data_IF_475840557461
#
_entry.id   IF_475840557461
#
_cell.length_a   1.000
_cell.length_b   1.000
_cell.length_c   1.000
_cell.angle_alpha   90.00
_cell.angle_beta   90.00
_cell.angle_gamma   90.00
#
_symmetry.space_group_name_H-M   'P 1'
#
loop_
_entity.id
_entity.type
_entity.pdbx_description
1 polymer ?
#
# COMPACT_ATOMS: atom_id res chain seq x y z
N UNK A 1 28.84 0.15 38.79
CA UNK A 1 28.51 -0.48 37.75
C UNK A 1 27.87 0.50 37.01
N UNK A 2 28.47 1.24 35.81
CA UNK A 2 28.01 1.64 34.60
C UNK A 2 26.67 0.60 33.65
N UNK A 3 25.71 1.43 33.97
CA UNK A 3 24.55 1.18 32.45
C UNK A 3 25.37 1.65 30.81
N UNK A 4 25.83 0.44 30.73
CA UNK A 4 26.22 1.17 29.38
C UNK A 4 24.44 0.90 28.64
N UNK A 5 23.87 1.97 28.32
CA UNK A 5 22.52 2.29 27.52
C UNK A 5 23.24 1.66 25.95
N UNK A 6 22.71 0.68 25.55
CA UNK A 6 22.85 0.09 23.80
C UNK A 6 22.16 1.53 23.18
N UNK A 7 23.13 1.52 22.48
CA UNK A 7 22.66 2.83 21.45
C UNK A 7 21.84 1.78 20.49
N UNK A 8 20.95 1.63 20.69
CA UNK A 8 19.83 0.61 20.00
C UNK A 8 19.53 1.02 18.43
N UNK A 9 20.26 1.55 17.60
CA UNK A 9 20.27 2.20 16.46
C UNK A 9 18.92 2.57 15.87
N UNK A 10 18.30 3.45 16.82
CA UNK A 10 16.97 3.70 16.90
C UNK A 10 17.15 5.18 17.34
N UNK A 11 16.44 6.27 16.49
CA UNK A 11 15.75 7.16 17.37
C UNK A 11 14.76 6.90 18.21
N UNK A 12 14.17 8.29 19.06
CA UNK A 12 13.21 8.05 19.86
C UNK A 12 11.73 7.75 19.22
N UNK A 13 11.83 8.54 17.89
CA UNK A 13 10.63 7.86 16.53
C UNK A 13 10.64 6.63 16.39
N UNK A 14 11.78 5.91 16.43
CA UNK A 14 11.85 4.24 15.92
C UNK A 14 12.16 4.17 14.79
N UNK A 15 12.92 5.49 14.40
CA UNK A 15 13.42 5.50 13.23
C UNK A 15 15.10 5.00 13.13
N UNK A 16 15.25 3.92 12.09
CA UNK A 16 17.00 3.47 12.09
C UNK A 16 17.93 4.51 11.66
N UNK A 17 18.88 4.71 12.40
CA UNK A 17 19.86 4.78 12.49
C UNK A 17 21.35 4.42 12.59
N UNK A 18 22.23 5.01 11.81
CA UNK A 18 23.41 3.94 11.28
C UNK A 18 23.50 2.88 10.72
N UNK A 19 21.77 2.47 10.25
CA UNK A 19 21.72 1.57 8.84
C UNK A 19 21.84 1.92 7.44
N UNK A 20 21.59 0.81 6.33
CA UNK A 20 21.74 1.17 5.08
C UNK A 20 20.82 1.74 4.97
N UNK A 21 20.50 2.55 3.84
CA UNK A 21 19.86 3.33 3.21
C UNK A 21 17.98 2.23 3.10
N UNK A 22 18.69 1.09 2.84
CA UNK A 22 17.19 0.37 2.69
C UNK A 22 16.65 -0.32 3.91
N UNK A 23 16.86 0.31 5.61
CA UNK A 23 16.39 0.02 6.02
C UNK A 23 15.29 1.40 6.40
N UNK A 24 16.02 2.64 6.11
CA UNK A 24 14.99 4.01 6.09
C UNK A 24 13.72 3.13 5.37
N UNK A 25 14.19 2.75 4.14
CA UNK A 25 12.84 2.57 3.28
C UNK A 25 12.18 1.61 3.43
N UNK A 26 12.62 0.39 4.20
CA UNK A 26 11.50 -0.38 4.76
C UNK A 26 10.80 0.28 5.77
N UNK A 27 11.50 0.82 6.76
CA UNK A 27 10.66 1.71 7.76
C UNK A 27 9.69 2.82 7.69
N UNK A 28 9.98 3.38 6.20
CA UNK A 28 9.26 4.16 5.55
C UNK A 28 7.68 3.26 4.89
N UNK A 29 8.12 2.24 4.32
CA UNK A 29 6.97 1.55 3.57
C UNK A 29 5.98 0.43 5.02
N UNK A 30 6.81 0.71 6.27
CA UNK A 30 6.18 0.29 7.31
C UNK A 30 4.47 1.14 7.73
N UNK A 31 4.79 2.66 7.34
CA UNK A 31 4.06 3.24 7.56
C UNK A 31 2.33 3.51 7.84
N UNK A 32 2.53 2.48 6.38
CA UNK A 32 0.95 2.25 5.77
C UNK A 32 0.84 0.96 6.82
N UNK A 33 1.18 0.20 7.48
CA UNK A 33 0.93 -0.66 8.60
C UNK A 33 -0.36 -0.77 9.19
N UNK A 34 -0.72 0.34 9.35
CA UNK A 34 -2.03 0.38 10.17
C UNK A 34 -3.38 0.39 9.10
N UNK A 35 -3.28 0.95 8.23
CA UNK A 35 -4.15 0.58 6.41
C UNK A 35 -4.25 -0.87 6.21
N UNK A 36 -2.73 -1.68 6.26
CA UNK A 36 -2.86 -2.98 5.74
C UNK A 36 -3.58 -3.52 7.27
N UNK A 37 -3.49 -3.51 8.34
CA UNK A 37 -3.81 -4.19 9.21
C UNK A 37 -5.55 -3.90 9.47
N UNK A 38 -6.11 -2.93 8.84
CA UNK A 38 -7.40 -2.62 8.92
C UNK A 38 -7.69 -3.31 7.45
N UNK A 39 -6.98 -3.70 6.59
CA UNK A 39 -7.60 -4.55 5.61
C UNK A 39 -7.66 -5.96 5.61
N UNK A 40 -6.98 -6.23 6.76
CA UNK A 40 -6.63 -8.10 6.98
C UNK A 40 -8.00 -8.35 7.97
N UNK A 41 -8.25 -7.35 8.34
CA UNK A 41 -9.24 -7.54 9.76
C UNK A 41 -11.02 -7.13 8.56
N UNK A 42 -11.05 -6.52 8.22
CA UNK A 42 -12.08 -6.15 7.42
C UNK A 42 -12.60 -7.54 6.23
N UNK A 43 -11.07 -8.16 5.62
CA UNK A 43 -10.98 -9.17 4.45
C UNK A 43 -11.19 -10.96 5.39
N UNK A 44 -10.76 -10.41 6.88
CA UNK A 44 -11.10 -11.93 7.57
C UNK A 44 -12.52 -11.67 8.16
N UNK A 45 -13.17 -10.96 8.57
CA UNK A 45 -14.65 -10.30 8.84
C UNK A 45 -15.57 -10.95 7.71
N UNK A 46 -14.67 -10.20 6.40
CA UNK A 46 -15.64 -11.58 5.24
C UNK A 46 -15.91 -12.58 5.25
N UNK A 47 -14.60 -13.19 5.39
CA UNK A 47 -14.19 -14.47 5.54
C UNK A 47 -15.49 -15.47 6.42
N UNK A 48 -15.33 -15.15 7.93
CA UNK A 48 -16.26 -15.06 8.93
C UNK A 48 -17.51 -15.01 8.73
N UNK A 49 -17.97 -13.78 7.97
CA UNK A 49 -19.51 -13.84 7.42
C UNK A 49 -19.99 -14.86 6.84
N UNK A 50 -19.04 -14.60 5.62
CA UNK A 50 -19.39 -15.88 4.71
C UNK A 50 -19.36 -17.32 5.01
N UNK A 51 -18.69 -17.91 5.86
CA UNK A 51 -19.00 -19.44 7.17
C UNK A 51 -20.39 -18.97 7.74
N UNK A 52 -20.47 -17.98 8.68
CA UNK A 52 -22.05 -18.38 9.16
C UNK A 52 -22.72 -18.33 8.15
N UNK A 53 -22.93 -17.96 7.26
CA UNK A 53 -24.00 -17.71 6.33
C UNK A 53 -24.49 -19.02 5.10
N UNK A 54 -23.24 -19.68 4.71
CA UNK A 54 -22.62 -21.26 4.80
C UNK A 54 -23.37 -21.93 5.69
N UNK A 55 -23.30 -21.81 6.73
CA UNK A 55 -23.84 -22.76 7.38
C UNK A 55 -25.46 -22.74 7.78
N UNK A 56 -25.81 -21.60 7.93
CA UNK A 56 -27.53 -21.84 7.56
C UNK A 56 -27.91 -22.03 6.34
N UNK A 57 -27.12 -21.60 5.35
CA UNK A 57 -27.71 -21.99 3.81
C UNK A 57 -27.68 -23.59 4.05
N UNK A 58 -26.78 -24.55 3.95
CA UNK A 58 -26.50 -25.61 4.39
C UNK A 58 -27.69 -26.55 4.97
N UNK A 59 -27.89 -26.23 6.34
CA UNK A 59 -29.37 -26.37 7.24
C UNK A 59 -30.47 -25.92 6.36
N UNK A 60 -30.51 -25.29 5.38
CA UNK A 60 -32.02 -24.84 4.55
C UNK A 60 -31.69 -25.86 3.31
N UNK A 61 -30.67 -26.27 2.60
CA UNK A 61 -30.58 -26.59 1.14
C UNK A 61 -30.75 -25.92 0.27
N UNK A 62 -30.11 -24.51 0.51
CA UNK A 62 -30.35 -23.47 -0.06
C UNK A 62 -28.83 -23.11 -1.07
N UNK A 63 -28.74 -24.07 -2.26
CA UNK A 63 -27.82 -24.87 -3.22
C UNK A 63 -27.41 -23.05 -3.82
N UNK A 64 -28.11 -22.25 -4.16
CA UNK A 64 -27.96 -20.53 -4.57
C UNK A 64 -26.86 -20.14 -2.96
N UNK A 65 -27.52 -19.90 -2.04
CA UNK A 65 -26.40 -18.82 -0.62
C UNK A 65 -24.97 -20.10 -0.49
N UNK A 66 -25.52 -21.55 -0.95
CA UNK A 66 -24.32 -21.91 -0.39
C UNK A 66 -23.10 -21.36 -1.70
N UNK A 67 -23.44 -21.60 -3.00
CA UNK A 67 -22.59 -21.07 -3.67
C UNK A 67 -21.89 -19.76 -3.45
N UNK A 68 -22.77 -18.65 -3.43
CA UNK A 68 -22.36 -17.27 -3.00
C UNK A 68 -21.69 -17.83 -1.44
N UNK A 69 -21.89 -18.00 -0.85
CA UNK A 69 -21.14 -17.85 0.90
C UNK A 69 -19.51 -18.36 0.84
N UNK A 70 -19.14 -19.64 -0.56
CA UNK A 70 -17.90 -20.20 -0.58
C UNK A 70 -17.66 -18.99 -1.81
N UNK A 71 -17.88 -18.48 -2.54
CA UNK A 71 -17.24 -17.46 -3.45
C UNK A 71 -17.06 -16.22 -2.76
N UNK A 72 -17.74 -15.76 -1.52
CA UNK A 72 -17.39 -14.39 -0.90
C UNK A 72 -16.14 -14.82 0.21
N UNK A 73 -16.25 -16.17 0.75
CA UNK A 73 -15.04 -16.87 1.90
C UNK A 73 -13.80 -16.42 0.80
N UNK A 74 -13.99 -17.37 -0.28
CA UNK A 74 -12.78 -17.44 -1.46
C UNK A 74 -11.65 -16.12 -1.53
N UNK A 75 -13.16 -15.01 -2.24
CA UNK A 75 -12.48 -13.98 -2.03
C UNK A 75 -11.92 -13.17 -1.12
N UNK A 76 -12.47 -13.24 0.30
CA UNK A 76 -11.69 -12.94 1.57
C UNK A 76 -10.73 -12.89 1.39
N UNK A 77 -10.35 -14.81 1.61
CA UNK A 77 -8.99 -15.10 1.81
C UNK A 77 -7.93 -15.04 0.61
N UNK A 78 -8.46 -14.88 -0.72
CA UNK A 78 -7.22 -14.35 -1.78
C UNK A 78 -7.07 -12.53 -1.03
N UNK A 79 -8.06 -11.73 -0.91
CA UNK A 79 -7.91 -10.73 -0.43
C UNK A 79 -6.89 -10.35 0.54
N UNK A 80 -7.04 -11.08 1.44
CA UNK A 80 -6.12 -11.29 2.92
C UNK A 80 -4.88 -11.84 2.50
N UNK A 81 -4.71 -12.80 1.59
CA UNK A 81 -3.41 -13.53 1.02
C UNK A 81 -2.46 -12.09 0.17
N UNK A 82 -3.14 -10.97 -0.09
CA UNK A 82 -2.38 -9.36 -0.96
C UNK A 82 -2.58 -8.88 0.15
N UNK A 83 -2.79 -8.97 1.26
CA UNK A 83 -2.13 -7.43 2.33
C UNK A 83 -1.37 -8.69 2.98
N UNK A 84 -0.98 -9.85 3.51
CA UNK A 84 0.04 -10.46 4.24
C UNK A 84 1.02 -10.20 3.17
N UNK A 85 1.63 -10.53 1.53
CA UNK A 85 2.21 -10.81 1.24
C UNK A 85 2.66 -9.33 0.94
N UNK A 86 1.80 -8.46 0.85
CA UNK A 86 2.20 -6.82 0.98
C UNK A 86 3.55 -6.76 1.80
N UNK A 87 3.03 -6.87 3.11
CA UNK A 87 3.57 -6.73 4.46
C UNK A 87 5.17 -7.82 4.48
N UNK A 88 4.95 -8.78 3.47
CA UNK A 88 6.24 -9.56 3.68
C UNK A 88 7.24 -9.34 2.72
N UNK A 89 6.43 -8.64 1.72
CA UNK A 89 7.53 -7.28 0.52
C UNK A 89 8.17 -6.75 1.36
N UNK A 90 7.52 -5.81 2.20
CA UNK A 90 8.25 -4.51 2.73
C UNK A 90 9.49 -5.18 4.10
N UNK A 91 9.24 -6.21 4.69
CA UNK A 91 9.87 -6.89 5.46
C UNK A 91 11.11 -8.20 5.16
N UNK A 92 11.33 -7.46 3.40
CA UNK A 92 12.28 -8.34 3.03
C UNK A 92 13.65 -7.84 3.23
N UNK A 93 15.00 -8.62 3.02
CA UNK A 93 16.13 -8.09 3.23
C UNK A 93 16.40 -6.99 2.37
N UNK A 94 15.96 -7.36 0.90
CA UNK A 94 16.22 -6.20 -0.16
C UNK A 94 14.36 -6.02 -0.63
N UNK A 95 14.11 -5.19 -0.07
CA UNK A 95 12.87 -5.06 -0.71
C UNK A 95 13.12 -3.91 -2.40
N UNK A 96 12.91 -5.37 -3.37
CA UNK A 96 12.80 -4.97 -4.67
C UNK A 96 11.43 -3.91 -5.70
N UNK A 97 11.71 -2.66 -5.86
CA UNK A 97 10.60 -2.08 -6.04
C UNK A 97 9.84 -2.42 -6.92
N UNK A 98 10.64 -3.35 -8.16
CA UNK A 98 9.77 -4.38 -9.54
C UNK A 98 8.75 -5.11 -8.83
N UNK A 99 9.17 -5.74 -7.64
CA UNK A 99 8.48 -6.80 -6.53
C UNK A 99 7.55 -6.70 -6.22
N UNK A 100 7.69 -5.01 -5.25
CA UNK A 100 6.33 -4.35 -4.64
C UNK A 100 5.19 -3.90 -5.29
N UNK A 101 5.72 -3.09 -6.32
CA UNK A 101 5.07 -2.26 -7.38
C UNK A 101 3.90 -3.78 -8.69
N UNK A 102 4.40 -4.62 -8.68
CA UNK A 102 4.35 -5.68 -9.93
C UNK A 102 2.94 -6.23 -8.67
N UNK A 103 3.26 -6.56 -7.53
CA UNK A 103 2.36 -6.74 -6.91
C UNK A 103 1.19 -6.27 -6.37
N UNK A 104 1.54 -4.79 -6.51
CA UNK A 104 0.48 -3.75 -6.67
C UNK A 104 -0.57 -3.52 -7.77
N UNK A 105 0.32 -4.00 -9.00
CA UNK A 105 -0.13 -4.01 -10.34
C UNK A 105 -1.42 -5.35 -10.43
N UNK A 106 -1.10 -6.55 -9.69
CA UNK A 106 -2.00 -7.66 -9.27
C UNK A 106 -2.92 -7.27 -8.37
N UNK A 107 -2.56 -6.54 -7.39
CA UNK A 107 -3.56 -6.32 -6.52
C UNK A 107 -4.77 -5.43 -6.58
N UNK A 108 -4.57 -4.33 -7.73
CA UNK A 108 -5.55 -3.07 -8.37
C UNK A 108 -6.16 -4.16 -9.70
N UNK A 109 -5.50 -4.71 -10.44
CA UNK A 109 -6.19 -5.41 -11.36
C UNK A 109 -7.22 -6.67 -11.02
N UNK A 110 -7.21 -7.34 -10.26
CA UNK A 110 -8.55 -7.88 -9.35
C UNK A 110 -9.11 -7.17 -9.31
N UNK A 111 -9.61 -5.44 -9.12
CA UNK A 111 -10.63 -4.90 -8.43
C UNK A 111 -11.28 -4.09 -9.58
N UNK A 112 -10.42 -4.83 -10.77
CA UNK A 112 -10.78 -3.94 -12.30
C UNK A 112 -10.04 -2.56 -12.32
N UNK A 113 -9.02 -2.23 -12.09
CA UNK A 113 -8.12 -1.34 -12.24
C UNK A 113 -7.02 -1.28 -12.56
N UNK A 114 -6.77 -0.68 -13.89
CA UNK A 114 -4.73 -0.69 -14.52
C UNK A 114 -4.15 0.07 -13.86
N UNK A 115 -3.02 0.11 -13.97
CA UNK A 115 -2.23 0.03 -13.32
C UNK A 115 -0.96 0.45 -13.85
N UNK A 116 -0.51 1.45 -14.26
CA UNK A 116 0.55 2.48 -15.44
C UNK A 116 1.87 2.42 -14.15
N UNK A 117 3.06 1.46 -14.61
CA UNK A 117 4.15 2.79 -13.51
C UNK A 117 5.56 2.42 -14.43
N UNK A 118 6.45 2.92 -14.44
CA UNK A 118 7.80 2.74 -14.72
C UNK A 118 8.54 1.58 -14.40
N UNK A 119 8.60 0.51 -14.86
CA UNK A 119 9.09 -0.96 -14.92
C UNK A 119 11.09 -0.84 -14.21
N UNK A 120 11.30 -0.28 -15.27
CA UNK A 120 12.99 0.41 -15.12
C UNK A 120 13.17 1.30 -14.88
N UNK A 121 13.65 1.91 -13.45
CA UNK A 121 14.02 3.17 -13.29
C UNK A 121 15.11 3.08 -11.51
N UNK A 122 15.85 3.17 -11.39
CA UNK A 122 16.91 3.34 -10.05
C UNK A 122 15.30 4.36 -9.48
N UNK A 123 15.15 5.57 -10.03
CA UNK A 123 14.54 6.65 -9.16
C UNK A 123 12.99 5.84 -8.41
N UNK A 124 13.00 4.90 -8.60
CA UNK A 124 11.38 4.08 -8.56
C UNK A 124 12.01 4.04 -7.22
N UNK A 125 13.01 3.23 -6.39
CA UNK A 125 13.42 2.82 -5.32
C UNK A 125 13.33 3.81 -4.11
N UNK A 126 13.71 4.93 -4.31
CA UNK A 126 14.10 6.15 -3.53
C UNK A 126 12.84 6.43 -3.15
N UNK A 127 11.85 6.82 -4.20
CA UNK A 127 10.60 7.63 -4.24
C UNK A 127 9.36 6.15 -3.90
N UNK A 128 9.79 4.94 -3.55
CA UNK A 128 9.12 3.70 -3.11
C UNK A 128 7.67 4.41 -2.09
N UNK A 129 8.71 4.35 -1.04
CA UNK A 129 7.45 4.53 0.22
C UNK A 129 6.22 5.66 0.02
N UNK A 130 6.64 6.56 -1.07
CA UNK A 130 5.18 7.65 -1.37
C UNK A 130 4.43 6.90 -2.57
N UNK A 131 4.98 6.31 -3.45
CA UNK A 131 4.21 5.67 -4.34
C UNK A 131 3.15 4.74 -3.23
N UNK A 132 3.97 3.64 -2.79
CA UNK A 132 2.95 3.11 -1.63
C UNK A 132 2.07 3.18 -1.07
N UNK A 133 2.34 4.97 -0.36
CA UNK A 133 1.36 5.30 0.41
C UNK A 133 0.16 5.77 -0.61
N UNK A 134 0.39 6.67 -1.66
CA UNK A 134 -0.66 6.63 -2.82
C UNK A 134 -1.65 5.36 -3.29
N UNK A 135 -0.79 4.87 -3.35
CA UNK A 135 -1.42 3.47 -3.65
C UNK A 135 -2.69 3.09 -2.73
N UNK A 136 -1.90 2.97 -1.46
CA UNK A 136 -2.90 2.41 -0.51
C UNK A 136 -3.96 3.56 0.26
N UNK A 137 -3.77 4.87 -0.39
CA UNK A 137 -4.89 5.89 -0.06
C UNK A 137 -6.14 5.41 -1.28
N UNK A 138 -5.37 5.10 -2.46
CA UNK A 138 -6.49 4.65 -3.57
C UNK A 138 -7.27 3.88 -3.66
N UNK A 139 -6.81 2.50 -2.94
CA UNK A 139 -7.26 1.23 -2.59
C UNK A 139 -8.89 1.59 -2.96
N UNK A 140 -9.76 2.53 -1.86
CA UNK A 140 -11.15 2.29 -1.46
C UNK A 140 -11.65 3.56 -2.09
N UNK A 141 -11.23 3.87 -3.01
CA UNK A 141 -11.71 5.12 -3.95
C UNK A 141 -11.69 5.34 -5.21
N UNK A 142 -10.83 4.00 -6.28
CA UNK A 142 -11.17 3.80 -7.41
C UNK A 142 -12.39 3.10 -7.93
N UNK A 143 -12.70 3.65 -8.91
CA UNK A 143 -13.92 2.75 -9.56
C UNK A 143 -13.25 1.78 -10.47
N UNK A 144 -14.41 0.59 -10.60
CA UNK A 144 -13.86 0.04 -11.50
C UNK A 144 -13.79 0.28 -12.95
N UNK A 145 -12.95 -0.49 -13.55
CA UNK A 145 -12.31 0.54 -15.24
C UNK A 145 -11.44 1.96 -15.47
N UNK A 146 -11.04 2.14 -14.04
CA UNK A 146 -10.27 3.04 -14.13
C UNK A 146 -8.86 2.38 -13.93
N UNK A 147 -8.01 4.09 -15.16
CA UNK A 147 -6.94 3.21 -15.30
C UNK A 147 -5.85 4.50 -14.67
N UNK A 148 -4.89 4.02 -13.76
CA UNK A 148 -4.33 5.04 -12.44
C UNK A 148 -2.79 4.93 -13.29
N UNK A 149 -2.50 6.23 -13.75
CA UNK A 149 -0.84 6.21 -14.10
C UNK A 149 -0.18 7.12 -13.23
N UNK A 150 0.86 6.29 -12.81
CA UNK A 150 2.26 7.16 -12.13
C UNK A 150 3.19 6.86 -12.57
N UNK A 151 3.70 8.74 -12.27
CA UNK A 151 4.83 9.03 -13.16
C UNK A 151 6.04 8.98 -11.68
N UNK A 152 7.38 8.52 -12.57
CA UNK A 152 8.10 8.54 -11.03
C UNK A 152 9.46 9.99 -12.06
N UNK A 153 9.78 10.76 -11.57
CA UNK A 153 10.79 11.98 -11.57
C UNK A 153 12.09 11.67 -10.53
N UNK A 154 13.36 12.58 -10.73
CA UNK A 154 14.69 12.56 -9.82
C UNK A 154 13.91 12.57 -8.32
N UNK A 155 13.02 13.43 -8.10
CA UNK A 155 12.94 13.78 -6.72
C UNK A 155 10.64 13.79 -6.43
N UNK A 156 10.76 13.26 -7.33
CA UNK A 156 8.91 13.62 -7.44
C UNK A 156 8.46 12.67 -8.13
N UNK A 157 7.03 11.72 -7.95
CA UNK A 157 5.75 11.27 -8.26
C UNK A 157 4.88 12.26 -8.24
N UNK A 158 4.40 11.87 -9.29
CA UNK A 158 2.57 12.31 -9.71
C UNK A 158 1.69 10.89 -10.18
N UNK A 159 0.52 11.18 -9.52
CA UNK A 159 -0.20 10.08 -9.59
C UNK A 159 -1.74 10.68 -10.27
N UNK A 160 -2.34 10.01 -11.10
CA UNK A 160 -3.36 10.53 -12.21
C UNK A 160 -3.78 9.42 -12.68
N UNK A 161 -5.13 10.11 -12.67
CA UNK A 161 -6.08 8.94 -13.40
C UNK A 161 -6.70 9.35 -14.49
N UNK A 162 -6.73 8.25 -15.96
CA UNK A 162 -6.54 8.36 -16.97
C UNK A 162 -8.14 8.09 -17.11
N UNK A 163 -8.93 8.70 -18.29
CA UNK A 163 -10.17 9.03 -18.64
C UNK A 163 -11.83 9.18 -17.99
N UNK A 164 -10.99 9.78 -16.41
CA UNK A 164 -12.30 9.72 -15.61
C UNK A 164 -12.06 11.11 -14.91
N UNK A 165 -12.93 11.58 -14.04
CA UNK A 165 -13.11 12.23 -13.27
C UNK A 165 -11.92 12.49 -12.22
N UNK A 166 -11.38 13.80 -12.05
CA UNK A 166 -10.55 13.89 -10.76
C UNK A 166 -10.44 13.54 -9.68
N UNK A 167 -8.88 12.73 -9.15
CA UNK A 167 -9.02 11.79 -7.88
C UNK A 167 -8.87 12.56 -7.24
N UNK A 168 -9.38 12.70 -5.73
CA UNK A 168 -9.16 14.28 -4.83
C UNK A 168 -8.16 13.54 -4.23
N UNK A 169 -6.96 14.37 -3.69
CA UNK A 169 -5.50 14.25 -2.89
C UNK A 169 -5.70 13.70 -1.81
N UNK A 170 -5.17 12.88 -1.03
CA UNK A 170 -4.92 12.93 -0.03
C UNK A 170 -5.41 13.90 0.91
N UNK A 171 -5.59 14.26 2.12
CA UNK A 171 -6.04 15.08 3.04
C UNK A 171 -4.75 15.60 3.45
N UNK A 172 -3.89 14.77 4.10
CA UNK A 172 -2.54 14.68 4.78
C UNK A 172 -1.55 13.61 4.18
N UNK A 173 -0.68 13.30 4.69
CA UNK A 173 0.64 12.67 4.55
C UNK A 173 0.82 12.67 6.33
N UNK A 174 0.81 11.06 6.85
CA UNK A 174 1.05 11.16 8.25
C UNK A 174 2.46 12.02 8.75
N UNK A 175 2.18 12.10 9.64
CA UNK A 175 3.55 12.96 10.24
C UNK A 175 5.32 12.74 10.09
N UNK A 176 5.27 11.03 10.12
CA UNK A 176 6.67 10.21 9.97
C UNK A 176 6.72 10.46 8.69
N UNK A 177 6.18 10.49 7.49
CA UNK A 177 5.92 10.32 6.26
C UNK A 177 6.00 11.82 5.67
N UNK A 178 5.73 13.50 6.09
CA UNK A 178 5.58 14.07 6.21
C UNK A 178 6.73 14.66 6.19
N UNK A 179 7.91 14.05 7.30
CA UNK A 179 9.28 14.63 7.31
C UNK A 179 10.09 14.37 6.10
N UNK A 180 9.71 13.11 5.18
CA UNK A 180 10.45 13.22 3.96
C UNK A 180 9.97 13.22 2.68
N UNK A 181 8.88 13.47 2.74
CA UNK A 181 7.88 13.83 1.30
C UNK A 181 7.03 15.02 1.46
N UNK A 182 6.87 16.11 0.61
CA UNK A 182 5.78 17.00 0.16
C UNK A 182 4.79 16.32 -0.60
N UNK A 183 3.70 16.56 -0.13
CA UNK A 183 2.04 16.19 -0.77
C UNK A 183 1.87 17.68 -1.34
N UNK A 184 1.27 17.62 -2.16
CA UNK A 184 0.84 18.83 -3.25
C UNK A 184 -0.44 18.43 -3.87
N UNK A 185 -1.93 18.83 -4.36
CA UNK A 185 -2.65 18.17 -5.27
C UNK A 185 -2.32 19.08 -6.71
N UNK A 186 -2.35 18.44 -7.47
CA UNK A 186 -2.38 18.30 -8.89
C UNK A 186 -3.21 18.36 -9.73
N UNK A 187 -3.47 18.81 -10.93
CA UNK A 187 -5.12 19.14 -11.56
C UNK A 187 -5.89 17.91 -11.88
N UNK A 188 -5.28 16.28 -11.93
CA UNK A 188 -5.56 15.14 -12.06
C UNK A 188 -5.39 13.88 -10.67
N UNK A 189 -4.81 14.77 -9.74
CA UNK A 189 -5.11 14.39 -8.79
C UNK A 189 -3.46 14.64 -8.10
N UNK A 190 -2.58 14.04 -7.52
CA UNK A 190 -1.72 14.75 -6.95
C UNK A 190 0.06 14.60 -6.85
N UNK A 191 0.86 15.70 -6.27
CA UNK A 191 2.08 15.19 -6.59
C UNK A 191 2.89 14.93 -4.97
N UNK A 192 3.76 14.38 -5.30
CA UNK A 192 4.60 14.03 -3.88
C UNK A 192 5.98 14.49 -4.37
N UNK A 193 6.72 15.40 -3.57
CA UNK A 193 7.64 15.47 -3.81
C UNK A 193 9.32 15.56 -2.54
N UNK A 194 10.36 14.70 -2.98
CA UNK A 194 10.97 14.32 -1.70
C UNK A 194 11.49 15.65 -1.18
N UNK A 195 11.49 15.29 0.69
CA UNK A 195 11.98 16.90 1.12
C UNK A 195 13.31 16.53 1.27
N UNK A 196 14.43 17.57 1.66
CA UNK A 196 15.95 17.52 1.69
C UNK A 196 16.93 16.93 0.68
N UNK A 197 16.18 17.09 -0.59
CA UNK A 197 16.94 17.20 -1.83
C UNK A 197 16.60 19.09 -2.39
N UNK A 198 17.57 19.88 -1.53
CA UNK A 198 17.72 21.10 -2.78
C UNK A 198 19.04 21.96 -2.16
N UNK A 199 19.88 22.41 -2.88
CA UNK A 199 21.31 22.52 -2.57
C UNK A 199 22.03 21.90 -2.00
N UNK A 200 23.71 21.55 -2.86
CA UNK A 200 23.91 22.18 -4.15
C UNK A 200 24.93 21.55 -4.71
#
# INVERSE_FOLDING_TARGET
MQHSTSNDGHTENGEPTGYPDSALRSWLLFQVAAKLNHQMRNHLTVAQNARFTLDRAMEKQDQEKIDKSLEMATLGFQRLEGVLKTWMLFNSEQPHAVRILEHYRKRFSNSGVELLFPLNDALVEDLLPAIVYSLEYLRTRLIRGAVLEVRVEENRVHVEQSKNEEIAPPPEMGDVLDHYFHLKPHEKGWEITKKGEAKS
#
